data_IF_083445732308
#
_entry.id   IF_083445732308
#
_cell.length_a   1.000
_cell.length_b   1.000
_cell.length_c   1.000
_cell.angle_alpha   90.00
_cell.angle_beta   90.00
_cell.angle_gamma   90.00
#
_symmetry.space_group_name_H-M   'P 1'
#
loop_
_entity.id
_entity.type
_entity.pdbx_description
1 polymer ?
#
# COMPACT_ATOMS: atom_id res chain seq x y z
N UNK A 1 9.51 -13.08 -10.60
CA UNK A 1 8.58 -13.36 -11.76
C UNK A 1 7.27 -12.81 -12.10
N UNK A 2 7.24 -12.10 -13.17
CA UNK A 2 5.71 -11.31 -12.89
C UNK A 2 4.81 -12.38 -13.26
N UNK A 3 4.11 -12.64 -12.64
CA UNK A 3 2.91 -13.94 -12.13
C UNK A 3 2.03 -13.10 -13.36
N UNK A 4 1.91 -13.24 -15.02
CA UNK A 4 1.55 -13.45 -16.10
C UNK A 4 0.21 -14.51 -15.89
N UNK A 5 -1.01 -13.86 -14.71
CA UNK A 5 -2.48 -14.20 -14.59
C UNK A 5 -2.87 -14.25 -15.91
N UNK A 6 -3.64 -14.87 -16.50
CA UNK A 6 -4.66 -15.13 -17.60
C UNK A 6 -5.42 -13.42 -17.67
N UNK A 7 -5.56 -12.52 -18.48
CA UNK A 7 -6.15 -11.47 -18.65
C UNK A 7 -7.58 -12.10 -19.18
N UNK A 8 -8.57 -12.24 -18.06
CA UNK A 8 -9.54 -12.38 -18.20
C UNK A 8 -10.50 -11.02 -18.99
N UNK A 9 -10.87 -11.02 -19.94
CA UNK A 9 -11.75 -9.55 -20.66
C UNK A 9 -12.82 -8.91 -19.84
N UNK A 10 -12.43 -7.98 -18.40
CA UNK A 10 -13.80 -7.59 -18.24
C UNK A 10 -13.05 -8.29 -16.58
N UNK A 11 -12.10 -8.66 -15.99
CA UNK A 11 -11.65 -8.73 -15.09
C UNK A 11 -9.83 -8.38 -14.62
N UNK A 12 -9.62 -7.36 -15.60
CA UNK A 12 -8.33 -6.80 -15.45
C UNK A 12 -8.17 -6.15 -13.86
N UNK A 13 -6.81 -6.27 -13.20
CA UNK A 13 -6.90 -5.64 -12.15
C UNK A 13 -6.99 -4.33 -12.03
N UNK A 14 -6.96 -4.11 -11.03
CA UNK A 14 -7.69 -2.13 -10.74
C UNK A 14 -6.42 -1.65 -11.09
N UNK A 15 -6.25 -0.76 -11.85
CA UNK A 15 -4.76 0.21 -11.77
C UNK A 15 -4.38 0.85 -10.37
N UNK A 16 -3.01 0.87 -10.25
CA UNK A 16 -2.28 1.35 -8.89
C UNK A 16 -2.23 2.58 -8.71
N UNK A 17 -3.64 2.77 -7.39
CA UNK A 17 -3.04 4.50 -7.02
C UNK A 17 -2.51 4.74 -5.40
N UNK A 18 -1.77 5.17 -5.43
CA UNK A 18 -1.28 5.67 -4.48
C UNK A 18 -2.17 6.45 -3.41
N UNK A 19 -3.32 7.28 -3.74
CA UNK A 19 -4.26 7.43 -2.65
C UNK A 19 -5.48 6.41 -2.56
N UNK A 20 -5.78 5.71 -2.97
CA UNK A 20 -6.25 4.46 -2.60
C UNK A 20 -5.36 3.77 -1.43
N UNK A 21 -4.39 3.89 -1.69
CA UNK A 21 -3.31 2.61 -0.94
C UNK A 21 -3.52 3.13 0.21
N UNK A 22 -3.21 4.61 0.58
CA UNK A 22 -3.91 5.63 1.67
C UNK A 22 -5.09 5.14 2.20
N UNK A 23 -6.10 5.33 1.40
CA UNK A 23 -7.50 4.95 1.81
C UNK A 23 -7.50 3.70 2.92
N UNK A 24 -7.11 2.68 2.13
CA UNK A 24 -6.82 1.55 2.74
C UNK A 24 -6.25 1.50 4.22
N UNK A 25 -4.94 2.37 4.38
CA UNK A 25 -4.04 2.05 5.05
C UNK A 25 -5.13 2.43 6.47
N UNK A 26 -5.68 3.72 6.30
CA UNK A 26 -6.60 4.56 6.90
C UNK A 26 -7.96 3.78 7.92
N UNK A 27 -8.29 2.64 6.83
CA UNK A 27 -9.47 2.52 7.45
C UNK A 27 -8.99 1.13 8.08
N UNK A 28 -7.90 -0.01 7.77
CA UNK A 28 -7.43 -0.84 8.40
C UNK A 28 -7.15 -0.22 9.86
N UNK A 29 -6.47 0.89 10.01
CA UNK A 29 -5.58 1.37 11.17
C UNK A 29 -6.77 1.75 12.13
N UNK A 30 -7.79 2.25 11.65
CA UNK A 30 -9.51 2.86 12.33
C UNK A 30 -9.76 1.71 12.86
N UNK A 31 -9.93 0.59 11.68
CA UNK A 31 -10.41 -0.40 12.43
C UNK A 31 -10.33 -1.20 13.56
N UNK A 32 -8.63 -1.33 13.48
CA UNK A 32 -7.55 -1.26 14.51
C UNK A 32 -7.78 -0.73 15.97
N UNK A 33 -8.43 0.18 15.62
CA UNK A 33 -8.29 1.29 17.03
C UNK A 33 -6.81 2.02 17.04
N UNK A 34 -6.63 2.58 16.09
CA UNK A 34 -5.30 3.76 16.30
C UNK A 34 -6.24 4.53 16.53
N UNK A 35 -5.21 5.51 17.09
CA UNK A 35 -5.60 7.36 17.49
C UNK A 35 -5.45 8.00 16.06
N UNK A 36 -6.17 8.87 15.95
CA UNK A 36 -6.19 9.86 14.82
C UNK A 36 -5.02 10.70 14.65
N UNK A 37 -4.36 10.58 15.97
CA UNK A 37 -2.48 11.10 15.46
C UNK A 37 -1.62 10.71 15.09
N UNK A 38 -1.69 8.92 15.25
CA UNK A 38 -1.23 8.13 14.49
C UNK A 38 -1.00 7.78 12.99
N UNK A 39 -2.71 7.58 12.77
CA UNK A 39 -3.16 7.35 11.50
C UNK A 39 -2.70 8.77 10.80
N UNK A 40 -2.39 9.95 11.35
CA UNK A 40 -1.53 10.54 10.45
C UNK A 40 -0.29 10.55 10.55
N UNK A 41 0.23 10.20 11.04
CA UNK A 41 1.85 10.25 10.96
C UNK A 41 2.08 8.72 10.67
N UNK A 42 1.02 7.83 10.63
CA UNK A 42 1.00 7.16 9.51
C UNK A 42 1.45 7.51 7.73
N UNK A 43 0.10 7.87 7.96
CA UNK A 43 0.00 8.25 6.45
C UNK A 43 0.70 9.01 5.76
N UNK A 44 1.39 9.93 6.40
CA UNK A 44 2.34 10.99 6.21
C UNK A 44 3.43 10.30 5.85
N UNK A 45 4.45 9.55 6.95
CA UNK A 45 5.30 8.76 6.32
C UNK A 45 5.15 7.19 5.08
N UNK A 46 3.61 7.30 5.32
CA UNK A 46 3.48 6.44 4.04
C UNK A 46 3.74 7.40 2.68
N UNK A 47 2.93 8.73 2.64
CA UNK A 47 3.56 9.44 1.61
C UNK A 47 4.94 9.85 1.29
N UNK A 48 5.73 10.04 1.89
CA UNK A 48 6.74 10.21 2.06
C UNK A 48 7.76 8.86 1.14
N UNK A 49 7.07 7.95 1.81
CA UNK A 49 7.55 6.19 1.41
C UNK A 49 7.77 6.12 -0.35
N UNK A 50 6.19 6.51 -0.85
CA UNK A 50 5.91 6.19 -2.17
C UNK A 50 7.03 7.33 -3.37
N UNK A 51 7.71 8.44 -2.71
CA UNK A 51 8.42 9.30 -3.39
C UNK A 51 9.50 8.71 -3.40
N UNK A 52 10.09 8.15 -2.13
CA UNK A 52 11.33 7.95 -1.95
C UNK A 52 12.07 6.38 -2.29
N UNK A 53 11.03 5.75 -2.61
CA UNK A 53 11.37 4.31 -2.70
C UNK A 53 10.49 3.39 -3.93
N UNK A 54 11.00 2.81 -4.86
CA UNK A 54 10.43 2.24 -5.62
C UNK A 54 9.71 1.06 -5.44
N UNK A 55 8.98 0.91 -6.36
CA UNK A 55 7.52 -0.40 -6.56
C UNK A 55 8.53 -2.11 -5.58
N UNK A 56 9.90 -1.97 -6.58
CA UNK A 56 10.25 -3.05 -6.23
C UNK A 56 10.85 -3.57 -4.68
N UNK A 57 11.68 -2.29 -4.44
CA UNK A 57 11.80 -1.71 -2.77
C UNK A 57 10.63 -2.07 -1.92
N UNK A 58 9.89 -1.49 -2.34
CA UNK A 58 8.60 -1.76 -1.31
C UNK A 58 8.18 -3.61 -0.99
N UNK A 59 8.06 -3.83 -2.10
CA UNK A 59 7.99 -5.19 -2.40
C UNK A 59 8.53 -6.15 -1.61
N UNK A 60 10.19 -5.79 -1.71
CA UNK A 60 10.96 -7.10 -1.32
C UNK A 60 10.55 -6.31 0.80
N UNK A 61 10.68 -4.87 0.86
CA UNK A 61 10.30 -4.56 2.39
C UNK A 61 8.89 -5.57 3.05
N UNK A 62 7.97 -5.60 1.67
CA UNK A 62 6.93 -6.63 2.78
C UNK A 62 7.26 -7.99 2.45
N UNK A 63 7.64 -8.47 1.88
CA UNK A 63 7.60 -10.07 1.71
C UNK A 63 9.00 -10.72 2.36
N UNK A 64 10.26 -9.72 2.97
CA UNK A 64 11.14 -9.39 3.87
C UNK A 64 11.85 -8.73 5.00
N UNK A 65 10.83 -7.96 5.08
CA UNK A 65 10.96 -6.78 6.31
C UNK A 65 10.58 -7.39 7.67
N UNK A 66 11.15 -6.95 9.10
CA UNK A 66 10.66 -7.64 9.81
C UNK A 66 9.39 -6.31 10.51
N UNK A 67 8.17 -6.79 10.48
CA UNK A 67 7.03 -6.10 11.12
C UNK A 67 6.13 -6.65 11.81
#
# INVERSE_FOLDING_TARGET
MKKTYPSIPGLEPDAWSNDACRGYVIMAMHDCGFSHEDIRRVVRQLHEAFDFHTINEAEQKYYHGDY
#
